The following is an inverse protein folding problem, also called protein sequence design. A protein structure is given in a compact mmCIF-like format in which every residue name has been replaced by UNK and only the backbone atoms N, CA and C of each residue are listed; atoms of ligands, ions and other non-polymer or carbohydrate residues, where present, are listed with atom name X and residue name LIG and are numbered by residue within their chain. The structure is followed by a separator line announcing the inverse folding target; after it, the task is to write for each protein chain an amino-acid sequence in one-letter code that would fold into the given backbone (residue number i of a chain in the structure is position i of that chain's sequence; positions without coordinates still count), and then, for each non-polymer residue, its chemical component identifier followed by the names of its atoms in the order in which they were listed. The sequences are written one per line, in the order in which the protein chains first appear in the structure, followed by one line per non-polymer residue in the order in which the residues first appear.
data_IF_263295155062
#
_entry.id   IF_263295155062
#
_cell.length_a   1.000
_cell.length_b   1.000
_cell.length_c   1.000
_cell.angle_alpha   90.00
_cell.angle_beta   90.00
_cell.angle_gamma   90.00
#
_symmetry.space_group_name_H-M   'P 1'
#
loop_
_entity.id
_entity.type
_entity.pdbx_description
1 polymer ?
#
# COMPACT_ATOMS: atom_id res chain seq x y z
N UNK A 1 15.38 -0.15 27.54
CA UNK A 1 16.35 -0.26 27.12
C UNK A 1 16.06 0.39 25.19
N UNK A 2 15.93 1.35 25.35
CA UNK A 2 15.94 1.94 23.69
C UNK A 2 17.38 2.56 23.49
N UNK A 3 17.78 2.04 22.40
CA UNK A 3 19.06 2.66 21.74
C UNK A 3 18.91 2.23 20.65
N UNK A 4 18.49 3.30 19.34
CA UNK A 4 18.82 4.57 18.66
C UNK A 4 19.86 3.52 17.42
N UNK A 5 18.79 3.53 16.36
CA UNK A 5 19.49 3.05 14.93
C UNK A 5 18.99 4.39 13.97
N UNK A 6 19.59 5.67 14.68
CA UNK A 6 19.34 6.98 13.54
C UNK A 6 20.24 7.53 12.67
N UNK A 7 21.89 6.91 12.90
CA UNK A 7 22.35 7.24 12.41
C UNK A 7 23.84 6.69 11.39
N UNK A 8 23.00 6.00 10.42
CA UNK A 8 24.16 5.45 9.58
C UNK A 8 24.11 5.80 8.30
N UNK A 9 22.64 6.11 7.70
CA UNK A 9 22.07 6.68 6.38
C UNK A 9 22.80 7.94 6.37
N UNK A 10 22.75 9.17 6.98
CA UNK A 10 23.27 10.15 6.90
C UNK A 10 24.29 10.81 6.26
N UNK A 11 25.30 9.64 6.85
CA UNK A 11 26.68 9.99 6.59
C UNK A 11 27.42 8.86 5.26
N UNK A 12 25.99 8.24 4.69
CA UNK A 12 27.04 7.98 3.38
C UNK A 12 26.36 8.82 1.99
N UNK A 13 25.32 9.68 2.36
CA UNK A 13 25.14 10.88 2.08
C UNK A 13 25.73 11.86 1.44
N UNK A 14 26.89 12.08 2.27
CA UNK A 14 27.83 12.96 2.37
C UNK A 14 29.22 12.90 2.12
N UNK A 15 29.56 11.80 1.86
CA UNK A 15 30.55 11.06 1.23
C UNK A 15 30.21 10.81 -0.06
N UNK A 16 29.54 10.82 -0.63
CA UNK A 16 29.47 10.85 -2.38
C UNK A 16 29.30 12.12 -2.79
N UNK A 17 29.41 13.63 -1.86
CA UNK A 17 28.70 15.11 -2.92
C UNK A 17 30.35 15.20 -3.13
N UNK A 18 31.89 14.60 -2.32
CA UNK A 18 32.77 15.41 -2.13
C UNK A 18 33.29 14.91 -3.14
N UNK A 19 33.10 14.27 -4.28
CA UNK A 19 34.20 13.31 -4.83
C UNK A 19 33.91 13.51 -6.38
N UNK A 20 33.26 14.76 -6.47
CA UNK A 20 32.60 15.38 -8.11
C UNK A 20 33.62 16.81 -8.27
N UNK A 21 34.16 17.56 -6.69
CA UNK A 21 34.65 18.52 -6.72
C UNK A 21 36.22 18.66 -6.74
N UNK A 22 37.05 18.06 -7.41
CA UNK A 22 38.56 18.41 -7.82
C UNK A 22 38.80 18.22 -9.16
N UNK A 23 39.41 19.41 -9.57
CA UNK A 23 40.40 19.64 -11.15
C UNK A 23 39.70 20.15 -12.25
N UNK A 24 40.05 21.41 -12.37
CA UNK A 24 41.76 21.63 -12.68
C UNK A 24 41.60 23.23 -12.97
N UNK A 25 42.60 23.93 -12.56
CA UNK A 25 43.30 24.88 -12.84
C UNK A 25 43.89 24.94 -13.87
N UNK A 26 43.72 26.19 -14.64
CA UNK A 26 44.35 26.70 -16.15
C UNK A 26 44.29 27.86 -16.51
N UNK A 27 45.30 28.95 -16.36
CA UNK A 27 45.54 30.26 -16.93
C UNK A 27 45.37 30.68 -17.98
N UNK A 28 44.75 31.86 -18.40
CA UNK A 28 45.72 32.89 -19.20
C UNK A 28 44.54 33.59 -20.01
N UNK A 29 44.85 35.28 -19.69
CA UNK A 29 45.04 35.97 -20.90
C UNK A 29 44.34 36.63 -21.46
N UNK A 30 43.91 37.93 -20.25
CA UNK A 30 43.61 39.28 -21.18
C UNK A 30 42.41 39.42 -22.58
N UNK A 31 41.35 40.47 -22.17
CA UNK A 31 41.58 41.84 -22.74
C UNK A 31 40.02 41.95 -22.83
N UNK A 32 39.60 43.78 -22.18
CA UNK A 32 38.50 44.21 -22.45
C UNK A 32 38.09 44.95 -23.99
N UNK A 33 36.72 44.49 -23.39
CA UNK A 33 35.97 45.59 -24.51
C UNK A 33 34.43 45.66 -23.67
N UNK A 34 34.71 47.41 -23.45
CA UNK A 34 33.45 48.33 -23.34
C UNK A 34 32.31 48.17 -24.15
N UNK A 35 31.10 47.92 -23.85
CA UNK A 35 29.82 48.35 -24.36
C UNK A 35 28.97 48.06 -23.78
N UNK A 36 28.18 49.00 -23.13
CA UNK A 36 26.81 49.71 -22.11
C UNK A 36 26.07 49.27 -23.06
N UNK A 37 25.09 48.24 -23.11
CA UNK A 37 23.60 48.76 -23.18
C UNK A 37 22.59 48.52 -22.25
N UNK A 38 22.25 49.45 -21.73
CA UNK A 38 21.26 49.11 -20.70
C UNK A 38 19.53 49.04 -20.91
N UNK A 39 19.32 48.22 -21.04
CA UNK A 39 17.85 47.69 -21.27
C UNK A 39 17.78 46.29 -20.78
N UNK A 40 16.51 45.56 -20.13
CA UNK A 40 15.57 44.82 -19.21
C UNK A 40 16.65 43.83 -18.32
N UNK A 41 16.70 44.95 -16.93
CA UNK A 41 16.58 44.04 -15.57
C UNK A 41 15.84 44.75 -15.05
N UNK A 42 14.25 43.91 -15.48
CA UNK A 42 12.80 43.68 -15.04
C UNK A 42 13.26 42.42 -13.92
N UNK A 43 14.34 42.15 -13.50
CA UNK A 43 13.94 40.84 -12.28
C UNK A 43 12.46 41.24 -11.43
N UNK A 44 11.33 41.01 -11.96
CA UNK A 44 10.44 40.55 -10.60
C UNK A 44 10.86 39.75 -9.96
N UNK A 45 11.26 40.46 -8.19
CA UNK A 45 10.93 39.71 -7.48
C UNK A 45 10.31 39.60 -7.01
N UNK A 46 9.54 38.61 -7.64
CA UNK A 46 8.25 37.93 -6.63
C UNK A 46 8.47 38.07 -5.22
N UNK A 47 8.04 38.67 -4.34
CA UNK A 47 8.19 38.69 -2.85
C UNK A 47 7.42 38.00 -2.24
N UNK A 48 8.34 36.90 -1.85
CA UNK A 48 7.50 35.55 -1.44
C UNK A 48 6.78 36.02 0.27
N UNK A 49 6.96 37.06 0.25
CA UNK A 49 7.08 37.63 2.06
C UNK A 49 5.32 38.21 2.33
N UNK A 50 4.50 37.59 1.15
CA UNK A 50 3.15 37.77 1.34
C UNK A 50 2.21 36.69 1.02
N UNK A 51 2.46 35.94 0.62
CA UNK A 51 1.74 34.47 1.80
C UNK A 51 1.73 34.93 3.38
N UNK A 52 0.92 35.73 3.36
CA UNK A 52 0.17 35.84 4.83
C UNK A 52 -0.33 34.25 5.44
N UNK A 53 0.00 33.88 6.40
CA UNK A 53 -0.28 32.97 7.17
C UNK A 53 -2.05 32.87 6.99
N UNK A 54 -2.76 32.41 6.15
CA UNK A 54 -3.99 32.67 5.98
C UNK A 54 -4.50 30.91 6.90
N UNK A 55 -5.04 32.04 7.54
CA UNK A 55 -5.79 30.52 8.97
C UNK A 55 -6.03 30.05 7.90
N UNK A 56 -5.04 28.63 8.18
CA UNK A 56 -5.55 27.31 8.05
C UNK A 56 -6.70 26.91 9.49
N UNK A 57 -7.37 27.54 9.53
CA UNK A 57 -8.64 27.12 10.27
C UNK A 57 -8.65 25.25 10.50
N UNK A 58 -8.11 25.02 10.73
CA UNK A 58 -8.05 23.31 11.11
C UNK A 58 -9.82 23.30 11.88
N UNK A 59 -10.35 22.99 11.18
CA UNK A 59 -12.14 22.44 11.27
C UNK A 59 -11.48 21.64 11.69
N UNK A 60 -12.05 21.76 13.40
CA UNK A 60 -12.05 20.77 14.34
C UNK A 60 -13.28 20.01 13.81
N UNK A 61 -13.22 18.83 13.19
CA UNK A 61 -13.90 18.35 12.68
C UNK A 61 -14.30 17.17 14.03
N UNK A 62 -15.15 17.50 15.18
CA UNK A 62 -15.63 16.77 16.09
C UNK A 62 -15.63 15.14 15.53
N UNK A 63 -14.82 14.17 16.37
CA UNK A 63 -14.68 12.94 15.74
C UNK A 63 -16.58 12.22 15.68
N UNK A 64 -16.63 12.10 14.52
CA UNK A 64 -17.78 11.21 14.57
C UNK A 64 -17.82 9.83 15.37
N UNK A 65 -19.14 9.96 15.47
CA UNK A 65 -19.47 8.63 16.71
C UNK A 65 -20.27 7.63 15.64
N UNK A 66 -18.93 6.31 15.41
CA UNK A 66 -19.90 5.50 14.58
C UNK A 66 -20.91 4.37 15.03
N UNK A 67 -22.01 4.45 15.04
CA UNK A 67 -22.80 2.80 14.96
C UNK A 67 -22.54 1.83 13.88
N UNK A 68 -21.86 0.64 14.13
CA UNK A 68 -22.01 0.07 12.76
C UNK A 68 -22.81 -1.38 12.64
N UNK A 69 -23.40 -1.37 11.57
CA UNK A 69 -24.12 -2.84 11.26
C UNK A 69 -23.73 -3.65 10.38
N UNK A 70 -23.41 -4.98 10.68
CA UNK A 70 -22.55 -5.49 9.70
C UNK A 70 -23.88 -6.20 8.38
N UNK A 71 -24.05 -6.31 7.64
CA UNK A 71 -24.51 -6.78 6.55
C UNK A 71 -24.86 -8.67 6.73
N UNK A 72 -26.22 -8.70 6.72
CA UNK A 72 -26.19 -10.38 6.55
C UNK A 72 -26.99 -11.15 5.91
N UNK A 73 -27.47 -12.36 5.21
CA UNK A 73 -27.47 -12.90 3.89
C UNK A 73 -29.25 -12.67 4.28
N UNK A 74 -30.32 -11.51 3.00
CA UNK A 74 -31.33 -11.31 2.90
C UNK A 74 -31.33 -10.27 3.28
N UNK A 75 -30.43 -9.19 4.10
CA UNK A 75 -30.46 -7.76 4.27
C UNK A 75 -30.95 -6.68 2.79
N UNK A 76 -31.57 -5.75 2.72
CA UNK A 76 -31.24 -4.68 2.26
C UNK A 76 -31.14 -3.41 3.12
N UNK A 77 -31.02 -2.18 2.38
CA UNK A 77 -30.47 -0.92 2.64
C UNK A 77 -31.71 -0.60 3.90
N UNK A 78 -32.64 -0.86 3.64
CA UNK A 78 -34.22 -0.52 4.43
C UNK A 78 -34.00 -1.19 5.50
N UNK A 79 -33.61 -2.58 5.99
CA UNK A 79 -33.80 -3.20 7.21
C UNK A 79 -32.23 -3.03 7.95
N UNK A 80 -31.22 -2.17 7.17
CA UNK A 80 -30.01 -2.11 7.78
C UNK A 80 -30.40 -0.52 8.24
N UNK A 81 -30.70 -0.23 7.41
CA UNK A 81 -31.05 1.50 8.36
C UNK A 81 -32.34 1.64 9.41
N UNK A 82 -33.43 0.69 9.29
CA UNK A 82 -34.50 0.56 10.36
C UNK A 82 -33.62 -0.09 11.43
N UNK A 83 -32.71 -1.50 11.11
CA UNK A 83 -31.94 -1.76 12.71
C UNK A 83 -31.10 -0.77 13.29
N UNK A 84 -30.49 0.31 12.36
CA UNK A 84 -29.76 1.63 12.95
C UNK A 84 -30.33 2.86 14.01
N UNK A 85 -31.73 2.79 13.43
CA UNK A 85 -32.91 3.61 13.99
C UNK A 85 -32.98 4.57 12.78
N UNK A 86 -32.74 4.44 11.81
CA UNK A 86 -33.28 5.46 10.56
C UNK A 86 -33.90 4.92 10.03
N UNK A 87 -34.92 5.68 8.83
CA UNK A 87 -36.02 5.45 8.39
C UNK A 87 -35.41 5.36 6.65
N UNK A 88 -36.99 4.67 6.11
CA UNK A 88 -36.40 4.71 4.33
C UNK A 88 -36.59 5.86 3.67
N UNK A 89 -36.78 7.09 4.50
CA UNK A 89 -36.67 8.41 4.18
C UNK A 89 -35.06 8.94 3.83
N UNK A 90 -34.44 8.46 5.06
CA UNK A 90 -32.90 8.37 4.73
C UNK A 90 -32.08 7.51 4.11
N UNK A 91 -32.63 6.40 3.79
CA UNK A 91 -32.17 5.88 2.66
C UNK A 91 -32.17 6.33 1.31
N UNK A 92 -33.31 7.02 1.13
CA UNK A 92 -33.68 7.60 -0.34
C UNK A 92 -32.49 8.72 -0.34
N UNK A 93 -32.27 9.44 0.91
CA UNK A 93 -31.52 10.74 0.60
C UNK A 93 -30.22 10.37 0.32
N UNK A 94 -29.47 9.36 1.20
CA UNK A 94 -28.25 9.34 0.95
C UNK A 94 -28.18 8.54 -0.39
N UNK A 95 -29.10 7.98 -0.99
CA UNK A 95 -29.06 7.04 -2.32
C UNK A 95 -29.61 7.90 -3.23
N UNK A 96 -30.37 8.70 -3.54
CA UNK A 96 -30.44 10.02 -4.56
C UNK A 96 -30.08 9.80 -5.38
N UNK A 97 -28.47 10.84 -4.73
CA UNK A 97 -27.54 11.01 -5.58
C UNK A 97 -27.04 10.07 -6.81
N UNK A 98 -26.15 10.87 -7.57
CA UNK A 98 -25.15 9.64 -8.67
C UNK A 98 -24.44 8.55 -7.73
N UNK A 99 -23.62 9.21 -6.94
CA UNK A 99 -22.79 8.80 -6.00
C UNK A 99 -23.26 7.63 -4.61
N UNK A 100 -24.44 7.92 -4.29
CA UNK A 100 -25.48 6.90 -3.73
C UNK A 100 -25.72 5.40 -4.10
N UNK A 101 -25.54 5.24 -5.34
CA UNK A 101 -26.02 4.22 -6.04
C UNK A 101 -24.90 3.24 -5.90
N UNK A 102 -23.81 3.33 -5.68
CA UNK A 102 -22.65 2.36 -4.88
C UNK A 102 -23.04 1.84 -3.73
N UNK A 103 -23.95 2.09 -2.72
CA UNK A 103 -24.29 1.54 -1.44
C UNK A 103 -25.50 0.93 -1.44
N UNK A 104 -25.86 1.07 -2.94
CA UNK A 104 -26.83 0.01 -3.37
C UNK A 104 -26.42 -1.57 -3.76
N UNK A 105 -25.20 -1.58 -3.45
CA UNK A 105 -24.26 -2.90 -3.69
C UNK A 105 -23.75 -3.60 -2.80
N UNK A 106 -24.71 -4.25 -1.71
CA UNK A 106 -24.09 -4.64 -0.33
C UNK A 106 -23.82 -5.91 -0.13
N UNK A 107 -22.78 -6.52 0.26
CA UNK A 107 -22.71 -8.26 0.71
C UNK A 107 -22.44 -8.32 2.06
N UNK A 108 -23.43 -9.59 1.98
CA UNK A 108 -23.16 -10.20 3.89
C UNK A 108 -21.22 -10.12 3.82
N UNK A 109 -21.28 -9.88 5.30
CA UNK A 109 -19.85 -9.43 6.10
C UNK A 109 -19.58 -7.84 5.64
N UNK A 110 -19.95 -7.56 4.64
CA UNK A 110 -19.55 -5.92 5.19
C UNK A 110 -20.29 -5.22 6.10
N UNK A 111 -19.43 -3.78 6.34
CA UNK A 111 -20.47 -3.20 7.46
C UNK A 111 -20.67 -1.90 6.89
N UNK A 112 -22.02 -1.73 7.49
CA UNK A 112 -22.66 -0.22 7.67
C UNK A 112 -22.39 0.55 8.68
N UNK A 113 -21.58 1.81 8.71
CA UNK A 113 -21.40 2.58 9.86
C UNK A 113 -22.42 3.93 9.44
N UNK A 114 -23.08 3.96 10.46
CA UNK A 114 -24.15 5.74 10.95
C UNK A 114 -23.78 6.20 11.93
N UNK A 115 -23.49 7.55 11.85
CA UNK A 115 -23.47 8.87 12.58
C UNK A 115 -24.31 9.61 12.48
N UNK A 116 -24.88 10.10 14.02
CA UNK A 116 -25.83 10.92 13.78
C UNK A 116 -25.52 12.06 14.71
N UNK A 117 -26.32 13.42 14.80
CA UNK A 117 -26.11 14.59 15.24
C UNK A 117 -26.48 14.52 16.70
N UNK A 118 -26.79 15.84 17.72
CA UNK A 118 -27.70 14.70 19.06
C UNK A 118 -28.95 15.56 18.96
N UNK A 119 -29.38 15.40 17.65
CA UNK A 119 -31.14 15.47 17.87
C UNK A 119 -31.40 14.23 17.06
N UNK A 120 -30.42 13.11 16.74
CA UNK A 120 -30.58 11.98 16.83
C UNK A 120 -30.76 12.02 14.98
N UNK A 121 -30.74 12.94 14.23
CA UNK A 121 -30.68 13.24 12.63
C UNK A 121 -29.40 12.27 11.77
N UNK A 122 -29.73 11.45 10.76
CA UNK A 122 -28.39 11.35 10.15
C UNK A 122 -27.44 12.10 9.41
N UNK A 123 -26.05 12.07 9.60
CA UNK A 123 -25.29 13.10 9.22
C UNK A 123 -24.65 12.75 8.67
N UNK A 124 -23.95 11.53 8.44
CA UNK A 124 -23.26 10.14 7.96
C UNK A 124 -23.41 9.05 7.72
N UNK A 125 -23.44 8.64 6.73
CA UNK A 125 -23.21 7.14 6.27
C UNK A 125 -21.51 6.45 6.01
N UNK A 126 -21.44 5.46 6.67
CA UNK A 126 -19.93 4.69 6.55
C UNK A 126 -20.22 3.32 5.65
N UNK A 127 -19.74 3.14 4.32
CA UNK A 127 -19.64 1.95 3.52
C UNK A 127 -18.51 0.87 3.53
N UNK A 128 -18.46 0.87 4.19
CA UNK A 128 -16.83 -0.58 4.22
C UNK A 128 -16.99 -1.81 3.86
N UNK A 129 -16.68 -1.83 2.53
CA UNK A 129 -16.34 -2.46 1.32
C UNK A 129 -15.23 -4.03 1.74
N UNK A 130 -13.92 -3.14 2.89
CA UNK A 130 -13.16 -4.02 3.10
C UNK A 130 -12.02 -3.51 4.07
N UNK A 131 -11.35 -3.83 4.87
CA UNK A 131 -10.26 -3.53 5.51
C UNK A 131 -9.55 -1.67 4.76
N UNK A 132 -9.23 -2.38 3.39
CA UNK A 132 -8.72 -1.35 2.75
C UNK A 132 -9.35 -0.35 1.98
N UNK A 133 -10.60 -0.63 1.84
CA UNK A 133 -11.75 0.41 1.18
C UNK A 133 -13.01 0.72 1.60
N UNK A 134 -13.44 1.60 1.60
CA UNK A 134 -14.66 2.35 2.22
C UNK A 134 -14.97 3.50 1.72
N UNK A 135 -16.40 3.92 1.61
CA UNK A 135 -17.28 4.94 1.41
C UNK A 135 -17.97 5.45 2.21
N UNK A 136 -17.50 6.75 2.72
CA UNK A 136 -18.41 7.88 3.61
C UNK A 136 -19.36 8.84 2.89
N UNK A 137 -20.10 8.99 3.08
CA UNK A 137 -21.30 9.92 2.86
C UNK A 137 -21.68 10.94 3.72
N UNK A 138 -21.37 12.11 3.84
CA UNK A 138 -21.65 12.80 4.62
C UNK A 138 -22.48 13.81 4.40
N UNK A 139 -23.52 15.16 5.03
CA UNK A 139 -24.35 15.46 4.70
C UNK A 139 -24.29 17.19 4.40
N UNK A 140 -23.74 17.44 3.38
CA UNK A 140 -23.52 18.83 2.97
C UNK A 140 -24.97 19.40 2.04
N UNK A 141 -24.72 20.68 2.70
CA UNK A 141 -26.03 21.48 2.34
C UNK A 141 -27.19 20.77 2.26
N UNK A 142 -27.70 20.10 2.77
CA UNK A 142 -28.72 19.22 3.24
C UNK A 142 -29.19 18.03 1.73
N UNK A 143 -27.47 17.79 1.39
CA UNK A 143 -27.51 16.32 0.29
C UNK A 143 -26.22 15.58 0.91
N UNK A 144 -26.27 14.26 0.94
CA UNK A 144 -25.22 13.45 1.29
C UNK A 144 -24.27 13.72 -0.08
N UNK A 145 -23.22 13.77 0.08
CA UNK A 145 -21.73 13.87 -1.05
C UNK A 145 -20.66 12.68 -0.79
N UNK A 146 -20.41 12.05 -1.38
CA UNK A 146 -19.80 10.68 -1.20
C UNK A 146 -18.18 11.35 -1.40
N UNK A 147 -17.35 10.39 -0.38
CA UNK A 147 -15.95 9.93 -0.96
C UNK A 147 -15.36 8.89 -0.53
N UNK A 148 -14.66 8.77 -1.43
CA UNK A 148 -13.81 6.87 -1.61
C UNK A 148 -12.44 7.04 -0.93
N UNK A 149 -12.48 6.93 0.20
CA UNK A 149 -10.84 6.32 0.87
C UNK A 149 -10.97 4.65 0.81
N UNK A 150 -9.36 5.01 -0.02
CA UNK A 150 -8.44 3.68 0.02
C UNK A 150 -7.49 4.01 0.85
N UNK A 151 -6.98 2.48 1.63
CA UNK A 151 -6.22 2.52 2.32
C UNK A 151 -4.64 1.64 1.64
N UNK A 152 -3.65 2.09 1.68
CA UNK A 152 -2.34 1.55 1.18
C UNK A 152 -2.00 0.44 2.09
N UNK A 153 -1.66 -0.57 2.12
CA UNK A 153 -0.77 -1.53 2.92
C UNK A 153 0.72 -1.07 2.86
N UNK A 154 1.76 -1.35 3.53
CA UNK A 154 2.80 -1.33 3.81
C UNK A 154 3.50 -2.51 3.19
N UNK A 155 4.33 -2.67 2.15
CA UNK A 155 4.83 -4.10 1.80
C UNK A 155 6.39 -3.90 2.47
N UNK A 156 6.53 -4.84 3.34
CA UNK A 156 7.89 -5.60 3.41
C UNK A 156 8.31 -6.65 2.96
N UNK A 157 9.79 -7.07 2.51
CA UNK A 157 10.69 -8.13 2.53
C UNK A 157 10.91 -8.93 3.33
N UNK A 158 10.49 -10.26 3.28
CA UNK A 158 10.83 -11.69 4.41
C UNK A 158 12.04 -12.54 3.58
N UNK A 159 12.47 -12.99 4.41
CA UNK A 159 13.47 -14.20 3.23
C UNK A 159 12.99 -14.98 4.73
N UNK A 160 12.93 -16.52 4.75
CA UNK A 160 12.66 -17.52 4.86
C UNK A 160 13.62 -19.00 4.57
N UNK A 161 14.64 -19.56 5.30
CA UNK A 161 15.03 -20.47 5.18
C UNK A 161 14.34 -21.80 5.55
N UNK A 162 14.19 -22.69 4.68
CA UNK A 162 13.44 -24.33 4.89
C UNK A 162 14.23 -25.04 4.61
N UNK A 163 14.77 -25.95 5.94
CA UNK A 163 14.89 -27.17 5.41
C UNK A 163 14.41 -28.40 5.65
N UNK A 164 14.08 -29.20 4.36
CA UNK A 164 12.94 -30.56 4.13
C UNK A 164 13.70 -31.40 5.36
N UNK A 165 12.63 -32.09 5.70
CA UNK A 165 12.67 -33.19 6.79
C UNK A 165 12.07 -34.25 6.37
N UNK A 166 10.75 -33.75 5.65
CA UNK A 166 8.92 -34.75 4.99
C UNK A 166 8.88 -34.31 3.74
N UNK A 167 8.54 -33.32 3.90
CA UNK A 167 7.09 -32.72 2.96
C UNK A 167 7.82 -30.99 2.98
N UNK A 168 8.00 -30.48 1.81
CA UNK A 168 7.54 -29.08 1.45
C UNK A 168 6.63 -28.22 2.38
N UNK A 169 5.45 -29.00 2.65
CA UNK A 169 4.51 -28.37 3.14
C UNK A 169 4.34 -28.58 4.32
N UNK A 170 4.73 -29.61 5.23
CA UNK A 170 5.44 -29.19 6.82
C UNK A 170 6.37 -28.85 7.23
N UNK A 171 7.48 -29.01 6.06
CA UNK A 171 8.20 -27.28 6.67
C UNK A 171 8.46 -26.12 6.61
N UNK A 172 7.60 -25.67 5.47
CA UNK A 172 7.03 -24.45 5.33
C UNK A 172 6.31 -24.01 6.45
N UNK A 173 5.02 -24.87 6.82
CA UNK A 173 4.67 -24.86 7.82
C UNK A 173 5.14 -24.41 9.07
N UNK A 174 6.00 -25.22 9.69
CA UNK A 174 6.75 -24.97 10.74
C UNK A 174 7.75 -23.75 10.38
N UNK A 175 8.21 -23.01 9.62
CA UNK A 175 9.16 -21.99 9.27
C UNK A 175 8.08 -20.64 9.13
N UNK A 176 6.82 -21.14 9.41
CA UNK A 176 5.91 -20.02 9.87
C UNK A 176 5.21 -19.10 8.37
N UNK A 177 5.18 -20.21 6.79
CA UNK A 177 4.91 -19.74 6.15
C UNK A 177 3.04 -20.16 6.18
N UNK A 178 2.41 -19.00 5.23
CA UNK A 178 1.25 -19.36 5.27
C UNK A 178 1.02 -20.68 4.20
N UNK A 179 -0.01 -21.52 4.32
CA UNK A 179 -0.90 -22.37 2.91
C UNK A 179 -0.45 -21.14 1.48
N UNK A 180 -0.74 -20.28 1.55
CA UNK A 180 -0.85 -19.94 0.17
C UNK A 180 0.65 -19.70 -0.53
N UNK A 181 1.51 -19.16 0.26
CA UNK A 181 3.20 -19.31 -0.17
C UNK A 181 3.62 -20.66 -0.24
N UNK A 182 3.39 -21.29 0.65
CA UNK A 182 3.58 -22.70 0.25
C UNK A 182 3.37 -23.56 -0.77
N UNK A 183 2.21 -23.15 -1.57
CA UNK A 183 1.23 -23.80 -2.79
C UNK A 183 2.23 -22.94 -3.83
N UNK A 184 2.05 -21.43 -3.98
CA UNK A 184 2.84 -20.54 -5.01
C UNK A 184 4.32 -21.07 -4.99
N UNK A 185 4.84 -21.36 -4.12
CA UNK A 185 6.26 -21.98 -4.05
C UNK A 185 6.55 -23.36 -5.15
N UNK A 186 5.75 -23.94 -4.42
CA UNK A 186 5.73 -25.51 -5.20
C UNK A 186 4.78 -25.02 -6.88
N UNK A 187 3.96 -24.37 -7.06
CA UNK A 187 3.67 -23.94 -8.32
C UNK A 187 4.73 -23.43 -8.89
N UNK A 188 5.99 -22.09 -8.70
CA UNK A 188 6.71 -21.34 -9.46
C UNK A 188 8.18 -22.72 -9.95
N UNK A 189 7.98 -23.72 -8.96
CA UNK A 189 9.72 -24.53 -9.32
C UNK A 189 8.71 -25.88 -9.48
N UNK A 190 7.36 -25.77 -9.83
CA UNK A 190 6.48 -27.15 -10.04
C UNK A 190 6.87 -27.76 -11.34
N UNK A 191 7.60 -26.81 -12.41
CA UNK A 191 7.91 -27.13 -13.88
C UNK A 191 8.87 -27.93 -14.19
N UNK A 192 10.13 -27.58 -12.78
CA UNK A 192 11.29 -28.57 -12.84
C UNK A 192 11.51 -29.38 -11.45
N UNK A 193 10.72 -29.24 -10.84
CA UNK A 193 10.60 -30.35 -9.17
C UNK A 193 9.20 -30.56 -9.33
N UNK A 194 9.25 -32.01 -9.18
CA UNK A 194 8.25 -32.82 -8.79
C UNK A 194 8.29 -32.80 -7.28
N UNK A 195 7.33 -32.43 -6.36
CA UNK A 195 7.36 -32.45 -5.14
C UNK A 195 6.42 -33.30 -4.32
N UNK A 196 6.03 -34.23 -5.22
CA UNK A 196 5.63 -35.29 -4.53
C UNK A 196 6.71 -36.61 -4.42
N UNK A 197 7.75 -36.48 -5.22
CA UNK A 197 8.82 -37.19 -5.95
C UNK A 197 9.88 -37.06 -5.86
N UNK A 198 10.43 -35.85 -6.13
CA UNK A 198 12.02 -34.99 -5.93
C UNK A 198 12.61 -35.06 -4.40
N UNK A 199 11.47 -34.27 -3.59
CA UNK A 199 12.35 -33.62 -2.53
C UNK A 199 12.86 -34.62 -1.72
N UNK A 200 13.79 -34.76 -0.84
CA UNK A 200 14.85 -35.27 0.25
C UNK A 200 14.80 -34.42 1.09
N UNK A 201 15.01 -35.06 2.42
CA UNK A 201 15.40 -35.90 3.58
C UNK A 201 16.68 -34.30 3.36
N UNK A 202 16.98 -33.04 4.24
CA UNK A 202 18.24 -32.29 4.38
C UNK A 202 18.25 -31.28 2.69
N UNK A 203 17.29 -31.69 2.03
CA UNK A 203 17.49 -30.52 0.92
C UNK A 203 16.45 -29.04 1.48
N UNK A 204 17.43 -28.13 1.26
CA UNK A 204 17.19 -26.78 1.50
C UNK A 204 16.55 -25.63 0.34
N UNK A 205 15.64 -25.12 1.15
CA UNK A 205 15.30 -24.26 0.15
C UNK A 205 15.07 -22.97 0.77
N UNK A 206 15.37 -21.44 -0.01
CA UNK A 206 15.37 -20.05 0.55
C UNK A 206 14.05 -19.57 -0.50
N UNK A 207 13.53 -18.70 0.44
CA UNK A 207 12.50 -17.61 -0.37
C UNK A 207 12.32 -16.12 -0.07
N UNK A 208 12.58 -15.42 -0.66
CA UNK A 208 12.18 -14.17 -0.16
C UNK A 208 11.15 -13.17 -1.01
N UNK A 209 10.16 -12.81 -0.31
CA UNK A 209 8.86 -12.83 -0.33
C UNK A 209 8.12 -11.14 -0.02
N UNK A 210 6.94 -11.08 -0.38
CA UNK A 210 6.91 -9.95 0.57
C UNK A 210 5.20 -9.96 1.56
N UNK A 211 5.73 -8.83 2.17
CA UNK A 211 4.53 -8.92 3.59
C UNK A 211 3.78 -7.54 3.34
N UNK A 212 2.02 -7.18 3.70
CA UNK A 212 1.48 -6.57 3.00
C UNK A 212 0.70 -6.33 4.95
N UNK A 213 1.33 -5.49 5.49
CA UNK A 213 0.98 -4.54 6.44
C UNK A 213 -0.14 -3.50 6.71
N UNK A 214 -0.80 -3.59 7.77
CA UNK A 214 -1.90 -2.76 7.65
C UNK A 214 -2.16 -1.95 8.79
N UNK A 215 -1.66 -0.65 9.28
CA UNK A 215 -1.41 -0.35 11.05
C UNK A 215 -0.42 -1.10 11.53
N UNK A 216 0.69 -1.09 10.84
CA UNK A 216 1.39 -2.34 11.33
C UNK A 216 1.20 -3.57 11.86
N UNK A 217 -0.07 -4.54 11.33
CA UNK A 217 0.10 -5.58 11.58
C UNK A 217 0.08 -6.09 10.30
N UNK A 218 0.08 -7.93 10.37
CA UNK A 218 0.31 -8.72 9.12
C UNK A 218 -0.78 -8.84 8.35
N UNK A 219 -1.38 -7.90 7.07
CA UNK A 219 -2.40 -8.18 6.54
C UNK A 219 -2.43 -9.35 5.91
N UNK A 220 -1.73 -9.57 4.90
CA UNK A 220 -1.48 -10.37 4.06
C UNK A 220 0.01 -11.16 3.17
N UNK A 221 -0.16 -12.02 2.76
CA UNK A 221 1.32 -12.36 2.09
C UNK A 221 1.29 -11.57 0.60
N UNK A 222 1.93 -11.36 -0.09
CA UNK A 222 2.76 -10.68 -1.10
C UNK A 222 2.73 -11.71 -2.02
N UNK A 223 3.70 -11.26 -3.04
CA UNK A 223 4.64 -11.83 -4.27
C UNK A 223 5.81 -12.41 -3.15
N UNK A 224 5.92 -13.73 -4.26
CA UNK A 224 7.08 -14.53 -3.69
C UNK A 224 8.16 -13.70 -4.85
N UNK A 225 9.13 -13.03 -4.70
CA UNK A 225 10.52 -12.03 -5.14
C UNK A 225 11.14 -13.76 -5.94
N UNK A 226 11.82 -14.17 -5.16
CA UNK A 226 12.90 -15.27 -5.42
C UNK A 226 12.51 -16.27 -4.44
N UNK A 227 12.87 -17.00 -5.09
CA UNK A 227 12.77 -18.69 -4.44
C UNK A 227 14.12 -19.32 -4.66
N UNK A 228 15.13 -20.43 -3.69
CA UNK A 228 16.03 -21.18 -4.53
C UNK A 228 15.72 -22.41 -3.72
N UNK A 229 16.20 -23.70 -4.53
CA UNK A 229 16.10 -24.94 -4.28
C UNK A 229 17.26 -25.52 -4.48
N UNK A 230 18.04 -26.54 -3.37
CA UNK A 230 19.11 -27.06 -3.43
C UNK A 230 18.39 -28.90 -2.94
N UNK A 231 18.16 -29.31 -4.16
CA UNK A 231 18.10 -30.80 -4.67
C UNK A 231 18.77 -31.34 -4.61
N UNK A 232 19.67 -32.42 -3.65
CA UNK A 232 20.58 -33.23 -3.43
C UNK A 232 21.31 -32.66 -4.22
N UNK A 233 21.90 -31.53 -4.22
CA UNK A 233 23.38 -30.72 -4.61
C UNK A 233 23.15 -30.11 -6.34
N UNK A 234 21.67 -30.24 -6.71
CA UNK A 234 21.23 -29.44 -7.78
C UNK A 234 20.19 -28.13 -7.32
N UNK A 235 20.88 -26.97 -7.57
CA UNK A 235 20.05 -25.75 -7.12
C UNK A 235 19.40 -25.78 -8.84
N UNK A 236 18.22 -25.57 -7.83
CA UNK A 236 17.01 -24.51 -8.88
C UNK A 236 16.66 -23.43 -8.13
N UNK A 237 16.42 -22.50 -9.43
CA UNK A 237 16.61 -20.46 -8.82
C UNK A 237 15.18 -20.43 -9.49
N UNK A 238 14.72 -19.42 -9.17
CA UNK A 238 13.36 -18.64 -9.55
C UNK A 238 13.22 -17.08 -8.96
N UNK A 239 12.98 -16.48 -10.38
CA UNK A 239 12.89 -14.63 -9.89
C UNK A 239 12.36 -13.97 -10.68
N UNK A 240 11.44 -13.74 -9.83
CA UNK A 240 10.30 -12.57 -10.18
C UNK A 240 10.69 -11.47 -11.28
N UNK A 241 10.56 -11.64 -12.67
CA UNK A 241 10.47 -10.11 -13.34
C UNK A 241 8.95 -9.71 -14.08
N UNK A 242 8.87 -8.38 -14.28
CA UNK A 242 8.47 -7.96 -15.02
C UNK A 242 8.84 -7.25 -16.51
N UNK A 243 8.68 -8.00 -17.15
CA UNK A 243 9.34 -7.84 -18.91
C UNK A 243 8.72 -6.12 -19.20
N UNK A 244 9.62 -5.32 -20.68
CA UNK A 244 8.60 -4.43 -20.71
C UNK A 244 7.68 -3.95 -21.34
N UNK A 245 6.62 -5.23 -21.35
CA UNK A 245 5.44 -5.32 -21.33
C UNK A 245 4.53 -4.59 -20.48
N UNK A 246 4.81 -5.31 -19.34
CA UNK A 246 4.59 -5.44 -18.27
C UNK A 246 3.99 -6.99 -18.21
N UNK A 247 4.47 -8.20 -18.60
CA UNK A 247 3.87 -9.23 -18.47
C UNK A 247 4.97 -9.91 -17.51
N UNK A 248 4.26 -10.26 -16.25
CA UNK A 248 5.07 -10.93 -15.01
C UNK A 248 5.46 -12.39 -15.04
N UNK A 249 6.48 -12.82 -15.05
CA UNK A 249 6.54 -14.48 -14.68
C UNK A 249 8.12 -14.70 -13.76
N UNK A 250 8.39 -16.04 -13.61
CA UNK A 250 9.50 -16.08 -12.58
C UNK A 250 10.08 -16.92 -13.69
N UNK A 251 11.49 -16.86 -13.83
CA UNK A 251 12.72 -17.17 -14.79
C UNK A 251 13.59 -17.65 -13.75
N UNK A 252 14.28 -18.63 -14.27
CA UNK A 252 15.74 -18.41 -13.92
C UNK A 252 16.86 -17.94 -14.20
N UNK A 253 18.10 -18.38 -13.88
CA UNK A 253 19.10 -17.30 -13.75
C UNK A 253 20.00 -16.89 -15.30
N UNK A 254 19.41 -18.04 -16.01
CA UNK A 254 19.62 -17.60 -17.53
C UNK A 254 18.36 -16.79 -18.12
N UNK A 255 17.19 -16.52 -17.45
CA UNK A 255 16.30 -15.64 -18.52
C UNK A 255 15.42 -16.88 -19.30
N UNK A 256 15.16 -18.01 -18.93
CA UNK A 256 14.11 -18.97 -19.25
C UNK A 256 13.30 -19.41 -18.19
#
# INVERSE_FOLDING_TARGET
QRLAWGGATLLVLVLLLRLFTNGSDGEDGSKQSTLADPLLTATTQIAWDAVTEGQIQSIETTPLTWNDVTVRNGDNLSLIFNRAGFSDRDVFDVTSGVQGQALRRIFPGQLIGFAADEAAELIAVRHIESPLKQTVYSKNEGQFVSEVIVRETETRERSVAITIDSSLFLAGDQAGLSAAIIMELAAILGGVIDFALDPRRGDDIVILFEENYLDGEKFSDGNILAASFNNNGRLVEAYRYTDSLGDTGYFDADGV
#
